data_IF_933837131873
#
_entry.id   IF_933837131873
#
_cell.length_a   1.000
_cell.length_b   1.000
_cell.length_c   1.000
_cell.angle_alpha   90.00
_cell.angle_beta   90.00
_cell.angle_gamma   90.00
#
_symmetry.space_group_name_H-M   'P 1'
#
loop_
_entity.id
_entity.type
_entity.pdbx_description
1 polymer ?
#
# COMPACT_ATOMS: atom_id res chain seq x y z
N UNK A 1 45.31 9.68 -45.01
CA UNK A 1 44.28 9.27 -45.06
C UNK A 1 44.43 7.62 -44.22
N UNK A 2 45.01 8.03 -42.97
CA UNK A 2 45.46 7.23 -41.99
C UNK A 2 44.64 7.41 -40.83
N UNK A 3 43.87 6.82 -39.92
CA UNK A 3 43.53 5.54 -38.85
C UNK A 3 43.40 7.05 -37.72
N UNK A 4 42.38 7.60 -37.10
CA UNK A 4 41.97 7.70 -36.19
C UNK A 4 42.33 6.73 -34.62
N UNK A 5 42.89 7.14 -33.73
CA UNK A 5 42.98 6.55 -32.48
C UNK A 5 41.69 6.77 -31.54
N UNK A 6 40.82 5.32 -31.39
CA UNK A 6 40.13 5.23 -30.03
C UNK A 6 40.79 5.13 -28.99
N UNK A 7 40.12 6.29 -28.38
CA UNK A 7 40.63 6.19 -26.53
C UNK A 7 39.36 4.83 -26.15
N UNK A 8 40.01 4.03 -25.21
CA UNK A 8 39.25 3.29 -24.39
C UNK A 8 38.53 3.96 -23.17
N UNK A 9 36.83 3.82 -23.53
CA UNK A 9 36.07 4.00 -21.93
C UNK A 9 36.52 3.27 -20.84
N UNK A 10 37.09 4.20 -20.04
CA UNK A 10 37.27 3.72 -18.39
C UNK A 10 35.87 3.41 -17.88
N UNK A 11 35.94 2.14 -17.48
CA UNK A 11 34.72 1.45 -16.65
C UNK A 11 35.03 2.28 -15.24
N UNK A 12 33.60 2.72 -15.16
CA UNK A 12 33.63 3.45 -13.75
C UNK A 12 32.89 2.44 -13.08
N UNK A 13 33.52 1.49 -11.75
CA UNK A 13 33.13 1.13 -11.00
C UNK A 13 32.27 1.53 -10.11
N UNK A 14 30.73 0.91 -10.60
CA UNK A 14 29.73 1.45 -9.72
C UNK A 14 29.81 0.40 -8.29
N UNK A 15 30.19 1.37 -7.14
CA UNK A 15 30.22 0.66 -5.63
C UNK A 15 28.80 0.64 -5.71
N UNK A 16 27.76 -0.69 -5.67
CA UNK A 16 27.10 -1.30 -4.95
C UNK A 16 26.60 -0.91 -3.20
N UNK A 17 26.05 -0.20 -3.23
CA UNK A 17 25.32 0.32 -1.91
C UNK A 17 24.61 -1.10 -1.55
N UNK A 18 25.01 -2.34 -1.51
CA UNK A 18 23.92 -3.41 -0.57
C UNK A 18 23.15 -2.82 0.67
N UNK A 19 21.90 -1.92 0.65
CA UNK A 19 21.65 -1.98 2.14
C UNK A 19 21.24 -3.35 2.73
N UNK A 20 21.76 -3.57 3.79
CA UNK A 20 22.07 -4.64 4.67
C UNK A 20 19.90 -4.81 4.63
N UNK A 21 19.65 -5.75 4.27
CA UNK A 21 18.38 -6.53 5.18
C UNK A 21 18.39 -6.82 6.31
N UNK A 22 17.51 -5.72 7.01
CA UNK A 22 17.34 -5.95 8.49
C UNK A 22 16.85 -7.70 8.66
N UNK A 23 17.67 -8.38 9.33
CA UNK A 23 17.75 -10.47 9.68
C UNK A 23 16.84 -10.50 10.87
N UNK A 24 15.83 -9.59 10.81
CA UNK A 24 14.84 -9.61 11.80
C UNK A 24 13.37 -10.91 11.16
N UNK A 25 13.19 -11.72 12.06
CA UNK A 25 12.02 -12.68 11.27
C UNK A 25 10.49 -11.62 11.26
N UNK A 26 9.75 -11.51 9.84
CA UNK A 26 8.59 -10.40 9.34
C UNK A 26 7.94 -10.13 11.12
N UNK A 27 7.87 -8.98 11.63
CA UNK A 27 6.89 -9.01 12.95
C UNK A 27 5.33 -9.13 12.06
N UNK A 28 4.46 -10.00 12.97
CA UNK A 28 3.24 -10.14 12.45
C UNK A 28 2.52 -8.91 12.74
N UNK A 29 1.49 -8.14 11.80
CA UNK A 29 0.73 -7.50 12.12
C UNK A 29 -0.01 -7.51 13.21
N UNK A 30 -0.35 -6.28 14.10
CA UNK A 30 -1.43 -6.36 14.96
C UNK A 30 -2.65 -5.29 14.21
N UNK A 31 -4.03 -6.48 13.60
CA UNK A 31 -4.86 -6.33 12.61
C UNK A 31 -6.26 -6.12 13.80
N UNK A 32 -5.67 -5.97 15.21
CA UNK A 32 -7.07 -5.01 16.15
C UNK A 32 -7.49 -3.91 15.57
N UNK A 33 -8.47 -3.49 15.14
CA UNK A 33 -8.98 -2.04 15.01
C UNK A 33 -8.87 -0.79 15.73
N UNK A 34 -7.52 0.24 15.36
CA UNK A 34 -7.42 1.36 16.52
C UNK A 34 -8.22 1.41 17.41
N UNK A 35 -8.24 2.07 18.44
CA UNK A 35 -9.53 3.15 19.17
C UNK A 35 -9.12 4.54 18.21
N UNK A 36 -10.08 5.55 18.81
CA UNK A 36 -10.06 6.62 18.18
C UNK A 36 -8.90 7.25 18.77
N UNK A 37 -8.01 8.36 18.14
CA UNK A 37 -6.78 8.60 18.73
C UNK A 37 -6.98 10.31 18.14
N UNK A 38 -5.68 11.43 18.93
CA UNK A 38 -6.00 12.41 18.36
C UNK A 38 -4.56 12.19 17.80
N UNK A 39 -4.19 13.28 16.89
CA UNK A 39 -2.86 13.24 16.22
C UNK A 39 -2.56 14.70 15.77
N UNK A 40 -0.99 15.18 16.08
CA UNK A 40 -1.14 16.52 16.14
C UNK A 40 0.32 16.91 14.93
N UNK A 41 -0.28 17.61 14.08
CA UNK A 41 -0.27 17.74 12.67
C UNK A 41 1.30 17.95 12.35
N UNK A 42 2.14 18.78 12.74
CA UNK A 42 3.43 19.06 12.77
C UNK A 42 4.33 17.78 12.97
N UNK A 43 3.90 17.13 13.75
CA UNK A 43 5.19 15.84 14.25
C UNK A 43 4.81 14.52 13.54
N UNK A 44 3.90 14.68 12.78
CA UNK A 44 3.51 13.61 12.30
C UNK A 44 3.82 13.47 10.28
N UNK A 45 3.93 12.21 9.83
CA UNK A 45 4.02 12.15 8.48
C UNK A 45 2.54 12.16 7.82
N UNK A 46 2.05 13.40 7.91
CA UNK A 46 0.59 13.79 7.07
C UNK A 46 0.75 13.21 5.62
N UNK A 47 -0.37 12.96 4.97
CA UNK A 47 -0.76 12.97 3.60
C UNK A 47 -1.99 12.82 3.59
N UNK A 48 -2.72 13.14 2.20
CA UNK A 48 -3.94 13.55 2.04
C UNK A 48 -4.53 13.52 0.80
N UNK A 49 -3.39 13.37 -0.47
CA UNK A 49 -3.74 13.62 -2.09
C UNK A 49 -2.38 12.41 -2.03
N UNK A 50 -2.40 11.75 -3.52
CA UNK A 50 -1.38 10.98 -4.00
C UNK A 50 -0.42 11.56 -4.27
N UNK A 51 -0.23 12.84 -4.53
CA UNK A 51 0.91 14.28 -4.94
C UNK A 51 1.17 14.35 -4.14
N UNK A 52 0.92 14.58 -2.48
CA UNK A 52 1.04 15.18 -1.64
C UNK A 52 2.82 14.51 -1.75
N UNK A 53 3.63 15.26 -0.53
CA UNK A 53 5.58 14.78 -0.13
C UNK A 53 5.05 13.13 0.15
N UNK A 54 4.07 13.03 1.12
CA UNK A 54 3.58 11.18 1.94
C UNK A 54 3.04 10.77 0.85
N UNK A 55 2.37 11.25 -0.82
CA UNK A 55 1.32 11.06 -0.84
C UNK A 55 1.57 9.44 -1.72
N UNK A 56 2.29 9.36 -1.77
CA UNK A 56 2.81 7.62 -2.13
C UNK A 56 2.63 6.73 -1.28
N UNK A 57 2.64 7.22 0.20
CA UNK A 57 2.18 6.23 0.86
C UNK A 57 0.38 5.75 1.07
N UNK A 58 0.21 6.75 0.59
CA UNK A 58 -1.78 6.48 0.56
C UNK A 58 -1.84 5.48 -0.42
N UNK A 59 -3.29 4.15 -0.44
CA UNK A 59 -3.52 2.92 -1.26
C UNK A 59 -3.67 4.05 -2.14
N UNK A 60 -4.31 4.78 -2.65
CA UNK A 60 -4.81 5.33 -3.58
C UNK A 60 -3.81 5.74 -4.50
N UNK A 61 -2.42 6.19 -4.57
CA UNK A 61 -1.27 6.44 -5.21
C UNK A 61 -1.30 5.33 -6.16
N UNK A 62 -1.10 5.68 -7.87
CA UNK A 62 -0.82 5.29 -8.46
C UNK A 62 0.77 5.21 -9.32
N UNK A 63 0.83 4.38 -10.17
CA UNK A 63 2.21 3.95 -11.12
C UNK A 63 3.52 3.56 -9.97
N UNK A 64 2.76 2.26 -8.88
CA UNK A 64 3.20 1.79 -8.35
C UNK A 64 3.11 0.32 -8.40
N UNK A 65 3.14 -0.33 -9.44
CA UNK A 65 2.22 -1.58 -9.80
C UNK A 65 3.27 -2.52 -8.61
N UNK A 66 1.97 -3.20 -8.28
CA UNK A 66 2.30 -4.52 -7.69
C UNK A 66 2.25 -6.72 -8.18
N UNK A 67 2.50 -7.08 -7.63
CA UNK A 67 2.38 -8.46 -8.24
C UNK A 67 1.74 -9.63 -7.20
N UNK A 68 0.71 -9.90 -7.37
CA UNK A 68 0.52 -10.33 -6.01
C UNK A 68 -0.08 -12.13 -6.74
N UNK A 69 -0.36 -13.34 -6.37
CA UNK A 69 -1.19 -14.15 -7.23
C UNK A 69 -0.95 -14.34 -8.27
N UNK A 70 0.39 -14.21 -8.50
CA UNK A 70 1.03 -14.19 -10.12
C UNK A 70 0.93 -13.61 -10.92
N UNK A 71 -0.26 -12.42 -11.02
CA UNK A 71 -0.98 -11.43 -11.31
C UNK A 71 -0.57 -9.78 -11.32
N UNK A 72 -0.35 -8.99 -12.01
CA UNK A 72 0.34 -7.55 -11.97
C UNK A 72 -1.50 -6.88 -11.83
N UNK A 73 -0.81 -6.02 -10.63
CA UNK A 73 -1.68 -4.95 -10.09
C UNK A 73 -1.68 -3.35 -10.32
N UNK A 74 -2.49 -2.80 -11.17
CA UNK A 74 -2.61 -1.37 -11.18
C UNK A 74 -1.77 -0.59 -10.04
N UNK A 75 -2.53 -0.77 -8.97
CA UNK A 75 -2.74 -0.44 -7.28
C UNK A 75 -2.83 -1.25 -6.23
N UNK A 76 -2.42 -0.70 -5.57
CA UNK A 76 -2.97 -1.49 -3.82
C UNK A 76 -4.39 -1.84 -3.67
N UNK A 77 -5.17 -0.30 -4.11
CA UNK A 77 -6.62 -0.45 -4.40
C UNK A 77 -6.93 -1.32 -4.82
N UNK A 78 -6.79 -1.29 -6.14
CA UNK A 78 -7.01 -2.23 -7.17
C UNK A 78 -6.93 -4.01 -6.39
N UNK A 79 -5.85 -4.48 -5.51
CA UNK A 79 -5.58 -5.49 -5.29
C UNK A 79 -6.63 -5.30 -3.75
N UNK A 80 -6.68 -4.40 -2.86
CA UNK A 80 -7.73 -4.35 -2.08
C UNK A 80 -8.83 -4.66 -2.12
N UNK A 81 -9.73 -4.37 -3.71
CA UNK A 81 -10.84 -3.85 -3.75
C UNK A 81 -11.49 -5.16 -4.20
N UNK A 82 -10.22 -6.11 -5.23
CA UNK A 82 -10.59 -7.45 -5.64
C UNK A 82 -10.14 -8.44 -4.56
N UNK A 83 -10.08 -8.74 -3.55
CA UNK A 83 -10.09 -9.47 -2.10
C UNK A 83 -11.42 -9.12 -1.68
N UNK A 84 -12.11 -8.51 -2.14
CA UNK A 84 -13.99 -8.12 -1.41
C UNK A 84 -14.69 -8.99 -2.20
N UNK A 85 -14.37 -9.58 -3.30
CA UNK A 85 -15.08 -10.60 -4.10
C UNK A 85 -14.58 -11.47 -4.28
N UNK A 86 -14.05 -12.67 -3.53
CA UNK A 86 -13.53 -13.98 -3.71
C UNK A 86 -14.06 -14.81 -4.37
N UNK A 87 -15.53 -14.66 -4.39
CA UNK A 87 -17.01 -15.71 -4.90
C UNK A 87 -16.90 -15.10 -6.60
N UNK A 88 -16.71 -13.88 -7.23
CA UNK A 88 -16.79 -13.30 -8.14
C UNK A 88 -15.49 -13.14 -9.44
N UNK A 89 -14.54 -13.85 -9.20
CA UNK A 89 -13.42 -13.89 -9.72
C UNK A 89 -13.40 -13.35 -11.68
N UNK A 90 -14.63 -13.22 -12.30
CA UNK A 90 -14.31 -12.72 -13.42
C UNK A 90 -14.29 -11.00 -12.89
N UNK A 91 -15.33 -10.47 -11.79
CA UNK A 91 -15.48 -9.23 -11.23
C UNK A 91 -14.17 -9.10 -10.70
N UNK A 92 -13.29 -9.62 -10.05
CA UNK A 92 -12.03 -9.23 -9.70
C UNK A 92 -10.96 -8.60 -11.03
N UNK A 93 -10.99 -10.07 -11.76
CA UNK A 93 -10.21 -8.99 -12.84
C UNK A 93 -10.58 -8.16 -13.73
N UNK A 94 -12.17 -7.27 -13.80
CA UNK A 94 -12.17 -6.05 -14.11
C UNK A 94 -11.86 -4.81 -13.05
N UNK A 95 -11.73 -5.40 -11.51
CA UNK A 95 -11.01 -4.19 -10.90
C UNK A 95 -9.87 -4.23 -11.24
N UNK A 96 -9.00 -5.56 -11.37
CA UNK A 96 -7.55 -5.49 -11.59
C UNK A 96 -7.52 -4.45 -13.02
N UNK A 97 -7.82 -4.71 -13.77
CA UNK A 97 -7.65 -3.98 -15.25
C UNK A 97 -8.54 -2.18 -15.22
N UNK A 98 -9.03 -2.34 -14.14
CA UNK A 98 -9.17 -0.66 -13.77
C UNK A 98 -8.29 0.48 -14.12
N UNK A 99 -8.33 1.52 -14.99
CA UNK A 99 -7.42 2.39 -15.22
C UNK A 99 -6.13 2.93 -14.05
N UNK A 100 -7.08 3.12 -12.83
CA UNK A 100 -6.72 3.93 -11.46
C UNK A 100 -7.24 3.35 -10.50
N UNK A 101 -6.39 3.53 -9.58
CA UNK A 101 -7.23 3.54 -8.39
C UNK A 101 -8.72 3.48 -7.70
N UNK A 102 -8.64 4.89 -8.44
CA UNK A 102 -10.59 5.47 -7.93
C UNK A 102 -11.24 4.78 -9.01
N UNK A 103 -10.79 3.85 -10.41
CA UNK A 103 -11.73 3.29 -11.06
C UNK A 103 -11.94 2.22 -10.44
N UNK A 104 -10.96 1.91 -9.86
CA UNK A 104 -10.98 0.69 -9.19
C UNK A 104 -11.85 0.39 -8.06
N UNK A 105 -11.90 1.27 -7.57
CA UNK A 105 -12.88 1.77 -6.12
C UNK A 105 -14.54 2.23 -6.34
N UNK A 106 -14.55 2.68 -7.45
CA UNK A 106 -15.76 2.94 -8.08
C UNK A 106 -16.12 2.03 -8.72
N UNK A 107 -16.04 0.76 -9.17
CA UNK A 107 -16.02 0.00 -10.36
C UNK A 107 -16.66 -1.27 -8.90
N UNK A 108 -15.64 -1.42 -7.63
CA UNK A 108 -15.83 -2.15 -6.82
C UNK A 108 -17.44 -1.98 -6.04
N UNK A 109 -17.54 -0.60 -6.13
CA UNK A 109 -18.74 -0.37 -5.02
C UNK A 109 -19.87 0.05 -5.83
N UNK A 110 -19.91 -0.83 -7.77
CA UNK A 110 -21.25 -0.47 -8.10
C UNK A 110 -22.08 -2.21 -7.79
N UNK A 111 -21.27 -3.27 -6.72
CA UNK A 111 -21.31 -4.24 -6.67
C UNK A 111 -21.23 -4.86 -5.18
N UNK A 112 -20.80 -3.44 -4.54
CA UNK A 112 -20.78 -3.05 -3.18
C UNK A 112 -21.48 -4.44 -2.09
N UNK A 113 -23.23 -4.80 -2.70
CA UNK A 113 -23.98 -5.38 -2.00
C UNK A 113 -23.87 -7.18 -1.69
N UNK A 114 -22.69 -7.12 -2.64
CA UNK A 114 -22.35 -8.53 -2.71
C UNK A 114 -20.92 -8.56 -2.28
N UNK A 115 -20.21 -7.70 -1.26
CA UNK A 115 -19.26 -8.09 -0.63
C UNK A 115 -19.22 -9.16 0.09
N UNK A 116 -18.14 -9.66 0.06
CA UNK A 116 -17.79 -11.23 1.23
C UNK A 116 -18.94 -10.81 2.75
N UNK A 117 -19.19 -11.82 3.17
CA UNK A 117 -19.73 -11.75 4.28
C UNK A 117 -18.79 -11.43 5.34
N UNK A 118 -17.71 -12.02 5.60
CA UNK A 118 -16.66 -11.37 6.54
C UNK A 118 -15.75 -10.08 6.47
N UNK A 119 -16.23 -9.40 5.34
CA UNK A 119 -15.18 -8.01 4.96
C UNK A 119 -15.06 -7.62 6.05
N UNK A 120 -15.67 -7.18 7.47
CA UNK A 120 -15.24 -6.51 8.38
C UNK A 120 -14.48 -7.09 9.02
N UNK A 121 -14.08 -8.41 8.89
CA UNK A 121 -12.94 -9.17 9.82
C UNK A 121 -12.14 -9.47 9.08
N UNK A 122 -11.80 -9.25 7.50
CA UNK A 122 -10.65 -9.51 6.62
C UNK A 122 -9.91 -8.15 6.12
N UNK A 123 -11.08 -7.27 6.01
CA UNK A 123 -10.51 -5.77 5.57
C UNK A 123 -9.04 -5.03 5.76
N UNK A 124 -8.56 -5.21 7.31
CA UNK A 124 -7.43 -4.67 7.13
C UNK A 124 -6.36 -6.28 7.25
N UNK A 125 -6.49 -7.52 7.28
CA UNK A 125 -5.58 -8.16 6.81
C UNK A 125 -5.58 -8.04 5.16
N UNK A 126 -6.83 -7.58 4.23
CA UNK A 126 -6.39 -7.41 3.05
C UNK A 126 -5.65 -6.28 2.76
N UNK A 127 -6.12 -4.91 3.50
CA UNK A 127 -5.26 -3.77 2.93
C UNK A 127 -3.91 -4.23 3.78
N UNK A 128 -3.30 -4.85 5.28
CA UNK A 128 -2.16 -4.83 5.19
C UNK A 128 -1.36 -6.00 4.39
N UNK A 129 -2.01 -6.87 3.64
CA UNK A 129 -1.33 -8.40 2.24
C UNK A 129 -1.02 -6.71 1.09
N UNK A 130 -1.78 -5.79 0.71
CA UNK A 130 -1.82 -5.29 -0.21
C UNK A 130 -0.64 -4.31 -0.09
N UNK A 131 -0.54 -3.44 1.02
CA UNK A 131 0.63 -2.55 1.63
C UNK A 131 2.20 -3.20 1.37
N UNK A 132 2.04 -4.82 1.85
CA UNK A 132 3.34 -5.45 1.66
C UNK A 132 3.33 -5.90 0.54
N UNK A 133 3.10 -6.31 -0.64
CA UNK A 133 2.82 -6.15 -1.65
C UNK A 133 3.15 -4.93 -2.53
N UNK A 134 2.64 -3.54 -1.72
CA UNK A 134 3.42 -2.15 -2.46
C UNK A 134 4.69 -1.67 -2.19
N UNK A 135 5.06 -2.72 -1.59
CA UNK A 135 6.90 -2.78 -1.06
C UNK A 135 7.70 -3.47 -1.79
N UNK A 136 7.19 -3.68 -3.23
CA UNK A 136 8.19 -3.96 -4.31
C UNK A 136 8.37 -2.59 -4.97
N UNK A 137 7.87 -1.81 -5.09
CA UNK A 137 7.97 -0.41 -5.30
C UNK A 137 9.02 0.53 -4.27
N UNK A 138 10.20 0.86 -5.05
CA UNK A 138 11.33 1.73 -4.45
C UNK A 138 10.42 3.28 -4.01
N UNK A 139 9.81 3.54 -5.07
CA UNK A 139 9.19 4.93 -4.84
C UNK A 139 8.59 4.77 -3.21
N UNK A 140 7.86 3.54 -3.35
CA UNK A 140 6.98 3.80 -1.73
C UNK A 140 7.72 3.40 -0.51
N UNK A 141 8.95 2.39 -0.94
CA UNK A 141 9.94 2.04 0.48
C UNK A 141 10.13 3.31 0.48
N UNK A 142 10.86 4.33 -0.39
CA UNK A 142 11.38 5.93 -0.37
C UNK A 142 9.93 6.40 0.61
N UNK A 143 9.13 6.81 0.09
CA UNK A 143 8.16 7.17 1.08
C UNK A 143 8.16 6.92 2.34
N UNK A 144 8.03 5.74 2.97
CA UNK A 144 8.23 4.65 4.26
C UNK A 144 9.20 5.43 4.82
N UNK A 145 10.50 5.26 4.33
CA UNK A 145 12.11 6.42 4.74
C UNK A 145 11.65 7.73 4.70
N UNK A 146 11.31 8.16 4.41
CA UNK A 146 10.89 9.99 4.46
C UNK A 146 10.10 9.86 5.53
N UNK A 147 9.03 8.97 5.97
CA UNK A 147 8.39 9.34 7.06
C UNK A 147 9.06 9.82 8.12
N UNK A 148 10.17 8.78 8.42
CA UNK A 148 11.51 8.99 9.22
C UNK A 148 10.41 8.81 11.04
N UNK A 149 10.55 7.18 10.88
CA UNK A 149 9.73 7.02 11.93
C UNK A 149 8.64 7.33 12.73
N UNK A 150 8.30 8.66 12.36
CA UNK A 150 7.37 9.40 12.86
C UNK A 150 5.51 8.76 12.60
N UNK A 151 4.63 9.10 13.63
CA UNK A 151 3.38 8.79 12.98
C UNK A 151 2.69 9.02 11.52
N UNK A 152 2.50 7.65 10.99
CA UNK A 152 1.87 8.33 9.49
C UNK A 152 0.14 8.29 9.92
N UNK A 153 -0.43 9.21 9.12
CA UNK A 153 -1.22 10.06 9.34
C UNK A 153 -1.90 10.39 7.73
N UNK A 154 -3.52 9.14 7.56
CA UNK A 154 -4.14 9.58 6.66
C UNK A 154 -5.11 11.27 6.57
N UNK A 155 -4.75 12.02 6.43
CA UNK A 155 -5.88 13.33 6.17
C UNK A 155 -7.39 12.96 5.65
N UNK A 156 -8.02 12.86 6.33
CA UNK A 156 -9.55 12.32 5.75
C UNK A 156 -10.44 13.42 5.94
N UNK A 157 -11.22 13.84 5.26
CA UNK A 157 -12.23 14.94 5.66
C UNK A 157 -13.31 14.42 5.71
N UNK A 158 -13.54 13.00 4.66
CA UNK A 158 -14.82 12.13 5.07
C UNK A 158 -14.63 10.36 5.72
N UNK A 159 -13.73 10.26 5.99
CA UNK A 159 -13.33 8.63 6.61
C UNK A 159 -12.49 9.28 7.92
N UNK A 160 -13.09 8.84 8.47
CA UNK A 160 -12.38 8.72 9.94
C UNK A 160 -12.08 7.39 10.93
N UNK A 161 -12.63 6.25 10.06
CA UNK A 161 -11.81 4.96 9.69
C UNK A 161 -10.38 4.73 9.53
N UNK A 162 -10.36 4.93 7.85
CA UNK A 162 -8.90 4.84 7.31
C UNK A 162 -8.41 5.84 7.49
N UNK A 163 -8.72 6.82 7.95
CA UNK A 163 -7.82 8.45 8.48
C UNK A 163 -8.37 8.88 9.39
N UNK A 164 -7.93 10.26 9.58
CA UNK A 164 -7.81 11.33 10.53
C UNK A 164 -8.66 12.10 9.87
N UNK A 165 -9.98 13.37 10.89
CA UNK A 165 -10.17 14.52 9.96
C UNK A 165 -9.71 15.57 11.21
N UNK A 166 -9.51 16.52 10.20
CA UNK A 166 -8.64 17.46 10.87
C UNK A 166 -10.32 18.78 11.59
N UNK A 167 -8.97 18.84 13.34
CA UNK A 167 -9.88 19.81 13.99
C UNK A 167 -8.80 20.86 14.27
N UNK A 168 -8.43 22.13 13.62
CA UNK A 168 -7.56 22.51 13.93
C UNK A 168 -6.11 22.69 13.89
N UNK A 169 -5.36 21.92 14.60
CA UNK A 169 -3.77 21.70 14.70
C UNK A 169 -3.92 20.51 14.63
N UNK A 170 -5.00 19.62 15.26
CA UNK A 170 -5.07 18.74 15.54
C UNK A 170 -5.83 17.61 14.82
N UNK A 171 -5.56 15.88 14.12
CA UNK A 171 -5.93 15.13 13.27
C UNK A 171 -6.65 14.32 14.31
N UNK A 172 -7.68 13.49 14.03
CA UNK A 172 -9.26 12.80 15.21
C UNK A 172 -9.59 11.76 14.24
N UNK A 173 -9.56 10.67 14.73
CA UNK A 173 -10.32 9.31 13.96
C UNK A 173 -9.24 8.27 14.57
N UNK A 174 -9.33 6.94 14.08
CA UNK A 174 -8.84 5.55 13.84
C UNK A 174 -7.51 5.49 13.76
N UNK A 175 -7.58 6.36 12.07
CA UNK A 175 -6.32 6.12 11.21
C UNK A 175 -6.13 5.03 11.21
N UNK A 176 -6.73 4.25 10.55
CA UNK A 176 -6.42 2.58 10.51
C UNK A 176 -5.45 2.76 9.08
N UNK A 177 -5.45 3.26 8.53
CA UNK A 177 -4.56 3.30 7.43
C UNK A 177 -3.01 3.22 7.60
N UNK A 178 -2.90 4.74 8.32
CA UNK A 178 -1.74 4.99 8.95
C UNK A 178 -0.82 3.70 10.27
N UNK A 179 -1.85 3.62 10.60
CA UNK A 179 -1.66 2.41 11.76
C UNK A 179 -0.92 1.03 11.66
N UNK A 180 -1.54 0.49 10.46
CA UNK A 180 -1.24 -0.03 9.30
C UNK A 180 0.57 0.35 8.40
N UNK A 181 0.41 1.30 7.85
CA UNK A 181 1.91 1.86 7.51
C UNK A 181 2.89 1.77 8.29
N UNK A 182 2.37 2.48 9.88
CA UNK A 182 3.44 2.76 10.90
C UNK A 182 3.97 1.12 11.19
N UNK A 183 3.19 0.23 11.07
CA UNK A 183 3.51 -1.48 11.45
C UNK A 183 4.20 -1.57 10.26
N UNK A 184 4.33 -1.63 8.99
CA UNK A 184 4.99 -2.10 8.05
C UNK A 184 6.12 -1.05 7.98
N UNK A 185 6.53 -0.09 8.68
CA UNK A 185 7.88 0.87 8.53
C UNK A 185 8.13 0.01 9.31
N UNK A 186 8.11 -0.65 10.78
CA UNK A 186 8.43 -1.23 11.80
C UNK A 186 8.65 -2.46 11.41
N UNK A 187 8.66 -3.12 10.17
CA UNK A 187 8.72 -4.33 9.31
C UNK A 187 8.03 -5.23 9.71
N UNK A 188 6.73 -4.93 9.83
CA UNK A 188 5.36 -5.84 10.09
C UNK A 188 5.12 -6.63 8.66
N UNK A 189 5.25 -7.53 8.45
CA UNK A 189 4.96 -8.60 6.73
C UNK A 189 3.36 -9.26 6.96
N UNK A 190 2.73 -9.06 5.82
CA UNK A 190 1.68 -10.12 5.52
C UNK A 190 2.43 -11.05 4.50
N UNK A 191 2.54 -12.36 4.21
CA UNK A 191 2.89 -13.25 2.96
C UNK A 191 1.51 -13.86 2.39
N UNK A 192 1.67 -13.70 0.89
CA UNK A 192 0.88 -14.98 0.45
C UNK A 192 0.43 -16.30 1.30
N UNK A 193 1.39 -16.75 1.46
CA UNK A 193 1.25 -18.48 2.49
C UNK A 193 0.38 -18.49 3.54
N UNK A 194 0.40 -17.09 4.03
CA UNK A 194 -0.27 -16.17 5.32
C UNK A 194 -2.00 -16.26 5.15
N UNK A 195 -2.33 -16.34 4.13
CA UNK A 195 -3.92 -15.83 3.80
C UNK A 195 -4.59 -16.90 3.88
N UNK A 196 -5.77 -16.81 4.40
CA UNK A 196 -6.84 -17.93 4.66
C UNK A 196 -7.26 -18.66 3.31
N UNK A 197 -7.76 -19.80 3.63
CA UNK A 197 -8.01 -20.37 2.49
C UNK A 197 -9.56 -19.70 1.83
N UNK A 198 -9.49 -19.85 0.27
CA UNK A 198 -10.30 -18.85 -0.03
C UNK A 198 -10.42 -17.51 -0.59
N UNK A 199 -9.12 -16.96 0.26
CA UNK A 199 -8.79 -15.67 0.39
C UNK A 199 -8.99 -14.49 -0.91
N UNK A 200 -8.47 -15.57 -1.96
CA UNK A 200 -8.47 -14.72 -3.69
C UNK A 200 -8.94 -16.21 -4.20
N UNK A 201 -9.67 -15.57 -5.61
CA UNK A 201 -9.62 -16.99 -6.43
C UNK A 201 -9.43 -16.53 -7.44
N UNK A 202 -8.47 -17.32 -8.72
CA UNK A 202 -8.25 -16.98 -9.84
C UNK A 202 -9.55 -17.48 -10.97
N UNK A 203 -9.99 -16.37 -11.79
CA UNK A 203 -10.93 -16.60 -13.07
C UNK A 203 -10.37 -18.27 -13.77
N UNK A 204 -11.30 -18.85 -14.31
CA UNK A 204 -10.81 -20.12 -14.69
C UNK A 204 -10.53 -19.92 -15.90
#
# INVERSE_FOLDING_TARGET
MAFGRSRPLSAAVATSMAIAAPTAAPVAFDLRIPAVATFQKDVCAVFCKAKDEHGALGNMANGMPIYAFGLRWGSSEALYQALRFPHLPEFQEQIRHAPTAWAAKDLAYTRKKETRPDWEQMNLLAMAFALTCKLQSERFQLALANAGGRQIVELSMRDRFWGAEPRGAVLIGRNVLGFLLTQLAAGARVFEADLPVGFFRLAA
#
